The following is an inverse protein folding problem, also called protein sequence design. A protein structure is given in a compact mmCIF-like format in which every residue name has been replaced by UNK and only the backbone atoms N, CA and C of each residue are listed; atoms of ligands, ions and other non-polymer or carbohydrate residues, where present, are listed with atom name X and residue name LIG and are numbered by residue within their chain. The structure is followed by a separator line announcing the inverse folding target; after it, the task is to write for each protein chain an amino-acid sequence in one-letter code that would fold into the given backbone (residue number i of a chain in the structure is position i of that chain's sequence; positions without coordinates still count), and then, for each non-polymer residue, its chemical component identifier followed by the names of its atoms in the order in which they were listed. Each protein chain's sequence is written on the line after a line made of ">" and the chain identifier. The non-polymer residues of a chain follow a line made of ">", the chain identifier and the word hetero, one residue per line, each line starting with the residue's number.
data_IF_798029336343
#
_entry.id   IF_798029336343
#
_cell.length_a   1.000
_cell.length_b   1.000
_cell.length_c   1.000
_cell.angle_alpha   90.00
_cell.angle_beta   90.00
_cell.angle_gamma   90.00
#
_symmetry.space_group_name_H-M   'P 1'
#
loop_
_entity.id
_entity.type
_entity.pdbx_description
1 polymer ?
#
# COMPACT_ATOMS: atom_id res chain seq x y z
N UNK A 1 -14.00 -19.75 -8.22
CA UNK A 1 -13.30 -18.14 -7.90
C UNK A 1 -11.87 -19.26 -8.17
N UNK A 2 -12.04 -19.27 -9.96
CA UNK A 2 -10.30 -20.22 -9.53
C UNK A 2 -9.16 -18.75 -9.78
N UNK A 3 -8.14 -18.61 -9.43
CA UNK A 3 -6.77 -18.02 -9.30
C UNK A 3 -6.94 -17.62 -10.40
N UNK A 4 -7.03 -17.46 -11.63
CA UNK A 4 -6.81 -17.44 -12.51
C UNK A 4 -7.92 -16.25 -13.10
N UNK A 5 -8.93 -16.32 -12.63
CA UNK A 5 -9.82 -15.36 -12.49
C UNK A 5 -10.16 -14.48 -11.85
N UNK A 6 -9.14 -14.25 -10.62
CA UNK A 6 -9.10 -13.03 -9.82
C UNK A 6 -7.73 -12.22 -10.36
N UNK A 7 -6.95 -12.85 -10.73
CA UNK A 7 -5.86 -12.31 -11.49
C UNK A 7 -5.64 -11.10 -12.58
N UNK A 8 -6.77 -11.58 -13.05
CA UNK A 8 -7.02 -10.29 -14.55
C UNK A 8 -8.78 -9.72 -14.34
N UNK A 9 -9.03 -9.38 -12.61
CA UNK A 9 -10.46 -9.02 -12.88
C UNK A 9 -10.99 -7.95 -14.05
N UNK A 10 -12.51 -8.12 -14.39
CA UNK A 10 -12.54 -6.88 -15.42
C UNK A 10 -12.27 -5.68 -14.59
N UNK A 11 -12.65 -4.54 -15.25
CA UNK A 11 -12.67 -2.83 -14.60
C UNK A 11 -13.76 -2.94 -13.54
N UNK A 12 -15.04 -3.33 -13.51
CA UNK A 12 -16.11 -3.25 -12.77
C UNK A 12 -16.35 -3.99 -11.47
N UNK A 13 -15.65 -5.28 -11.76
CA UNK A 13 -15.69 -6.54 -11.07
C UNK A 13 -14.15 -5.69 -9.96
N UNK A 14 -13.09 -5.42 -9.91
CA UNK A 14 -11.59 -4.98 -9.70
C UNK A 14 -12.23 -3.71 -8.97
N UNK A 15 -13.13 -2.32 -9.38
CA UNK A 15 -13.78 -1.91 -8.67
C UNK A 15 -14.84 -2.13 -7.60
N UNK A 16 -15.55 -3.11 -7.80
CA UNK A 16 -16.62 -3.48 -6.58
C UNK A 16 -15.31 -4.47 -5.82
N UNK A 17 -14.65 -5.00 -6.06
CA UNK A 17 -13.50 -5.93 -5.00
C UNK A 17 -12.87 -4.86 -4.19
N UNK A 18 -12.12 -4.07 -4.86
CA UNK A 18 -11.08 -3.48 -4.26
C UNK A 18 -11.47 -1.72 -4.03
N UNK A 19 -12.32 -1.66 -4.13
CA UNK A 19 -13.07 -0.03 -3.82
C UNK A 19 -12.85 1.40 -4.65
N UNK A 20 -11.50 0.73 -5.19
CA UNK A 20 -10.95 1.83 -6.53
C UNK A 20 -10.79 1.19 -7.92
N UNK A 21 -11.00 2.21 -8.95
CA UNK A 21 -10.17 2.11 -10.28
C UNK A 21 -8.98 1.17 -10.22
N UNK A 22 -8.11 0.46 -11.31
CA UNK A 22 -6.96 -0.17 -11.24
C UNK A 22 -6.30 1.15 -12.04
N UNK A 23 -6.30 2.11 -12.82
CA UNK A 23 -5.61 3.30 -12.55
C UNK A 23 -5.10 3.71 -10.98
N UNK A 24 -6.15 3.83 -10.21
CA UNK A 24 -5.74 4.71 -9.17
C UNK A 24 -5.32 3.67 -8.14
N UNK A 25 -5.60 2.59 -8.05
CA UNK A 25 -4.84 1.53 -7.40
C UNK A 25 -2.86 1.15 -7.78
N UNK A 26 -2.65 1.44 -9.32
CA UNK A 26 -1.95 1.43 -9.77
C UNK A 26 -0.80 2.73 -8.95
N UNK A 27 -1.31 3.63 -9.13
CA UNK A 27 -0.88 5.07 -8.59
C UNK A 27 -0.33 4.96 -7.20
N UNK A 28 -1.30 4.23 -5.95
CA UNK A 28 -1.08 3.84 -4.80
C UNK A 28 0.35 2.74 -4.55
N UNK A 29 0.33 1.66 -5.85
CA UNK A 29 1.39 1.14 -5.66
C UNK A 29 2.76 1.75 -5.45
N UNK A 30 2.51 2.76 -6.46
CA UNK A 30 3.99 3.58 -6.69
C UNK A 30 4.34 3.90 -5.42
N UNK A 31 3.26 4.36 -4.68
CA UNK A 31 3.74 5.35 -3.56
C UNK A 31 4.39 4.35 -2.71
N UNK A 32 3.73 3.36 -2.44
CA UNK A 32 4.55 2.51 -1.67
C UNK A 32 5.51 1.49 -1.94
N UNK A 33 5.48 1.72 -3.26
CA UNK A 33 6.72 1.14 -3.78
C UNK A 33 8.31 1.83 -3.76
N UNK A 34 7.74 3.02 -3.99
CA UNK A 34 8.67 4.32 -3.58
C UNK A 34 8.90 4.08 -2.17
N UNK A 35 10.66 4.03 -2.21
CA UNK A 35 11.66 3.53 -0.67
C UNK A 35 10.52 4.95 -0.02
N UNK A 36 10.22 4.63 0.92
CA UNK A 36 9.73 6.09 1.72
C UNK A 36 11.34 6.05 2.18
N UNK A 37 11.42 7.45 2.43
CA UNK A 37 12.25 7.63 3.43
C UNK A 37 12.07 7.46 4.80
N UNK A 38 12.89 6.66 5.49
CA UNK A 38 12.69 6.61 7.08
C UNK A 38 12.37 7.93 7.33
N UNK A 39 10.75 7.62 7.65
CA UNK A 39 9.93 8.91 8.26
C UNK A 39 10.84 9.22 9.47
N UNK A 40 11.00 10.62 9.34
CA UNK A 40 12.24 11.12 10.70
C UNK A 40 11.37 10.73 11.84
N UNK A 41 11.42 10.02 13.03
CA UNK A 41 10.40 9.72 13.98
C UNK A 41 10.82 10.61 15.17
N UNK A 42 9.72 12.49 14.58
CA UNK A 42 10.19 13.55 15.09
C UNK A 42 9.65 12.93 16.76
N UNK A 43 9.96 12.36 17.48
CA UNK A 43 9.33 12.02 19.07
C UNK A 43 10.38 11.77 19.76
N UNK A 44 9.93 12.18 21.14
CA UNK A 44 11.01 12.80 21.91
C UNK A 44 12.01 11.68 22.11
N UNK A 45 13.54 12.05 22.08
CA UNK A 45 14.27 10.89 22.79
C UNK A 45 14.33 10.10 23.55
N UNK A 46 14.47 8.86 23.15
CA UNK A 46 13.99 7.97 24.57
C UNK A 46 15.27 7.84 25.43
N UNK A 47 15.59 8.72 26.31
CA UNK A 47 16.22 8.68 27.13
C UNK A 47 16.17 7.76 28.73
N UNK A 48 16.25 6.71 28.00
CA UNK A 48 16.87 5.13 28.48
C UNK A 48 17.97 4.52 28.82
N UNK A 49 19.12 5.38 29.24
CA UNK A 49 20.37 4.84 29.35
C UNK A 49 20.09 3.31 30.07
N UNK A 50 20.76 2.40 29.99
CA UNK A 50 21.11 1.15 30.30
C UNK A 50 22.58 1.59 31.36
N UNK A 51 21.86 1.64 33.06
CA UNK A 51 23.22 1.95 33.87
C UNK A 51 23.54 0.20 33.81
#
# INVERSE_FOLDING_TARGET
>A
MTYEQVKSPKPEDFKRLCGVRPDTFNQMLEVVRSPSQPKQKTGRPSQLSPE
#
